data_IF_869113266919
#
_entry.id   IF_869113266919
#
_cell.length_a   1.000
_cell.length_b   1.000
_cell.length_c   1.000
_cell.angle_alpha   90.00
_cell.angle_beta   90.00
_cell.angle_gamma   90.00
#
_symmetry.space_group_name_H-M   'P 1'
#
loop_
_entity.id
_entity.type
_entity.pdbx_description
1 polymer ?
#
# COMPACT_ATOMS: atom_id res chain seq x y z
N UNK A 1 -11.46 43.49 -25.85
CA UNK A 1 -10.61 42.56 -25.66
C UNK A 1 -10.68 41.45 -24.12
N UNK A 2 -10.63 42.36 -23.55
CA UNK A 2 -10.27 41.79 -21.50
C UNK A 2 -10.98 40.61 -21.86
N UNK A 3 -12.15 40.44 -22.20
CA UNK A 3 -13.35 39.42 -21.91
C UNK A 3 -12.84 38.05 -22.65
N UNK A 4 -12.26 38.25 -23.57
CA UNK A 4 -11.46 37.20 -24.52
C UNK A 4 -10.76 36.50 -24.35
N UNK A 5 -9.79 37.26 -23.63
CA UNK A 5 -8.11 36.25 -22.66
C UNK A 5 -8.86 35.54 -21.59
N UNK A 6 -9.73 35.99 -21.19
CA UNK A 6 -10.35 35.46 -19.91
C UNK A 6 -11.03 33.97 -20.26
N UNK A 7 -11.53 33.81 -21.23
CA UNK A 7 -12.16 32.62 -22.01
C UNK A 7 -11.00 31.78 -22.72
N UNK A 8 -10.09 32.12 -22.78
CA UNK A 8 -9.31 30.92 -23.12
C UNK A 8 -8.40 30.73 -22.44
N UNK A 9 -8.32 31.58 -21.43
CA UNK A 9 -7.59 30.60 -20.41
C UNK A 9 -8.24 29.54 -19.84
N UNK A 10 -9.94 29.98 -19.62
CA UNK A 10 -10.32 28.90 -18.48
C UNK A 10 -10.36 27.57 -19.89
N UNK A 11 -10.40 27.64 -20.87
CA UNK A 11 -10.32 26.73 -22.11
C UNK A 11 -8.91 25.73 -22.37
N UNK A 12 -7.90 26.26 -21.87
CA UNK A 12 -6.44 26.15 -21.84
C UNK A 12 -6.28 25.05 -20.45
N UNK A 13 -7.12 25.44 -19.65
CA UNK A 13 -7.17 24.50 -18.22
C UNK A 13 -7.64 23.47 -18.01
N UNK A 14 -9.15 24.05 -18.39
CA UNK A 14 -9.94 22.18 -18.58
C UNK A 14 -9.75 21.29 -19.90
N UNK A 15 -9.19 21.62 -20.63
CA UNK A 15 -8.12 21.42 -21.42
C UNK A 15 -7.34 19.44 -20.70
N UNK A 16 -6.20 20.29 -20.47
CA UNK A 16 -5.27 19.68 -19.57
C UNK A 16 -5.95 18.59 -18.21
N UNK A 17 -6.80 18.74 -17.66
CA UNK A 17 -7.26 18.08 -16.69
C UNK A 17 -8.04 16.87 -17.57
N UNK A 18 -8.54 17.32 -18.95
CA UNK A 18 -9.65 16.00 -19.65
C UNK A 18 -8.29 14.86 -19.73
N UNK A 19 -7.36 15.63 -20.33
CA UNK A 19 -6.63 14.82 -20.82
C UNK A 19 -5.78 13.92 -20.09
N UNK A 20 -5.09 13.99 -18.98
CA UNK A 20 -4.60 14.17 -17.67
C UNK A 20 -5.65 12.98 -17.27
N UNK A 21 -7.30 13.16 -16.88
CA UNK A 21 -8.09 12.21 -16.37
C UNK A 21 -8.28 10.76 -17.51
N UNK A 22 -7.93 11.22 -18.50
CA UNK A 22 -7.97 10.37 -20.11
C UNK A 22 -6.62 8.77 -19.57
N UNK A 23 -5.55 9.50 -19.54
CA UNK A 23 -4.02 8.78 -18.94
C UNK A 23 -4.63 7.67 -17.61
N UNK A 24 -5.22 8.40 -16.38
CA UNK A 24 -5.66 7.45 -15.41
C UNK A 24 -6.91 6.48 -15.96
N UNK A 25 -7.86 6.61 -16.91
CA UNK A 25 -8.90 5.83 -16.94
C UNK A 25 -8.15 4.77 -18.07
N UNK A 26 -7.07 5.40 -19.27
CA UNK A 26 -6.03 4.56 -19.71
C UNK A 26 -5.67 3.48 -19.24
N UNK A 27 -4.87 4.13 -18.00
CA UNK A 27 -3.78 3.06 -17.21
C UNK A 27 -5.08 2.05 -16.38
N UNK A 28 -6.16 2.56 -15.89
CA UNK A 28 -7.20 1.53 -15.45
C UNK A 28 -7.68 0.51 -16.19
N UNK A 29 -8.15 0.52 -17.46
CA UNK A 29 -8.26 -0.66 -18.73
C UNK A 29 -7.59 -1.00 -18.94
N UNK A 30 -6.26 -0.68 -19.04
CA UNK A 30 -5.08 -1.78 -19.02
C UNK A 30 -4.60 -2.52 -18.27
N UNK A 31 -4.66 -2.01 -16.16
CA UNK A 31 -4.41 -2.95 -15.82
C UNK A 31 -5.87 -4.28 -15.67
N UNK A 32 -6.56 -3.93 -16.50
CA UNK A 32 -8.24 -4.78 -16.14
C UNK A 32 -8.15 -5.72 -17.51
N UNK A 33 -7.08 -5.46 -18.66
CA UNK A 33 -7.22 -6.29 -19.47
C UNK A 33 -7.05 -8.38 -19.04
N UNK A 34 -7.87 -8.98 -20.13
CA UNK A 34 -7.28 -10.26 -19.55
C UNK A 34 -5.41 -10.90 -19.65
N UNK A 35 -5.04 -9.66 -20.10
CA UNK A 35 -3.15 -10.16 -20.29
C UNK A 35 -2.77 -8.44 -20.45
N UNK A 36 -2.73 -8.05 -18.96
CA UNK A 36 -2.56 -6.42 -18.54
C UNK A 36 -1.04 -6.05 -19.19
N UNK A 37 -0.55 -4.73 -19.42
CA UNK A 37 0.90 -4.43 -19.56
C UNK A 37 1.11 -3.52 -18.77
N UNK A 38 1.47 -4.07 -17.50
CA UNK A 38 1.44 -3.50 -16.22
C UNK A 38 2.68 -2.69 -16.26
N UNK A 39 3.55 -2.22 -17.46
CA UNK A 39 4.82 -1.76 -17.75
C UNK A 39 3.76 -0.09 -18.16
N UNK A 40 3.31 -0.18 -19.27
CA UNK A 40 2.35 0.67 -19.74
C UNK A 40 1.31 1.44 -18.99
N UNK A 41 0.58 0.43 -17.69
CA UNK A 41 -0.47 1.43 -16.75
C UNK A 41 0.22 1.54 -16.00
N UNK A 42 1.28 1.30 -15.38
CA UNK A 42 2.58 2.43 -14.03
C UNK A 42 2.95 3.36 -15.03
N UNK A 43 3.51 3.35 -16.67
CA UNK A 43 3.99 4.65 -17.53
C UNK A 43 3.00 5.94 -17.15
N UNK A 44 1.76 5.27 -17.48
CA UNK A 44 0.39 6.25 -17.68
C UNK A 44 -0.05 7.07 -16.38
N UNK A 45 0.01 6.06 -15.57
CA UNK A 45 -0.45 6.74 -14.18
C UNK A 45 0.49 7.46 -13.54
N UNK A 46 1.83 6.94 -13.41
CA UNK A 46 2.70 7.89 -12.91
C UNK A 46 3.05 9.43 -13.66
N UNK A 47 2.63 9.90 -14.89
CA UNK A 47 2.29 10.61 -15.42
C UNK A 47 1.13 11.26 -14.91
N UNK A 48 -0.33 10.95 -14.55
CA UNK A 48 -1.02 11.91 -13.54
C UNK A 48 -0.90 12.16 -12.14
N UNK A 49 0.06 10.85 -11.72
CA UNK A 49 0.50 11.71 -10.32
C UNK A 49 1.27 12.25 -10.36
N UNK A 50 2.19 12.92 -11.42
CA UNK A 50 3.23 14.16 -11.17
C UNK A 50 2.35 15.50 -11.64
N UNK A 51 1.05 15.54 -12.42
CA UNK A 51 0.30 16.41 -13.09
C UNK A 51 -0.30 17.12 -11.69
N UNK A 52 -0.26 18.61 -11.62
CA UNK A 52 -0.74 19.56 -10.94
C UNK A 52 -2.74 18.61 -10.41
N UNK A 53 -3.23 18.89 -11.85
CA UNK A 53 -4.58 18.40 -11.99
C UNK A 53 -5.42 17.24 -11.54
N UNK A 54 -4.45 16.32 -11.39
CA UNK A 54 -4.52 14.76 -11.30
C UNK A 54 -4.36 14.45 -9.51
N UNK A 55 -3.02 14.65 -9.49
CA UNK A 55 -2.06 14.61 -8.41
C UNK A 55 -2.89 14.18 -6.83
N UNK A 56 -3.70 15.46 -6.86
CA UNK A 56 -4.82 15.25 -5.71
C UNK A 56 -6.30 14.55 -5.83
N UNK A 57 -6.28 13.83 -6.42
CA UNK A 57 -7.94 13.37 -6.91
C UNK A 57 -7.64 11.90 -6.01
N UNK A 58 -8.21 11.29 -5.36
CA UNK A 58 -8.73 10.34 -5.33
C UNK A 58 -8.77 8.96 -5.77
N UNK A 59 -9.12 9.50 -7.06
CA UNK A 59 -9.26 8.44 -8.34
C UNK A 59 -7.78 7.79 -8.77
N UNK A 60 -7.10 8.94 -8.77
CA UNK A 60 -5.65 8.97 -9.19
C UNK A 60 -4.59 7.90 -8.40
N UNK A 61 -4.76 8.09 -7.28
CA UNK A 61 -4.11 7.19 -6.10
C UNK A 61 -5.18 5.61 -6.01
N UNK A 62 -6.08 5.84 -6.19
CA UNK A 62 -7.23 4.15 -6.58
C UNK A 62 -6.49 3.60 -7.41
N UNK A 63 -6.37 4.13 -8.67
CA UNK A 63 -6.06 3.49 -9.72
C UNK A 63 -4.22 3.42 -10.17
N UNK A 64 -3.42 3.76 -9.09
CA UNK A 64 -2.39 3.54 -9.26
C UNK A 64 -2.03 2.49 -8.26
N UNK A 65 -3.11 2.22 -6.81
CA UNK A 65 -2.82 1.18 -6.30
C UNK A 65 -3.71 0.19 -6.49
N UNK A 66 -4.67 -0.01 -7.41
CA UNK A 66 -5.22 -1.19 -8.02
C UNK A 66 -3.98 -1.50 -9.07
N UNK A 67 -3.54 -0.94 -9.92
CA UNK A 67 -2.17 -1.55 -10.78
C UNK A 67 -1.36 -2.31 -10.28
N UNK A 68 -1.28 -1.62 -9.08
CA UNK A 68 0.07 -2.26 -8.34
C UNK A 68 -0.32 -4.11 -7.68
N UNK A 69 -1.94 -3.90 -7.07
CA UNK A 69 -2.53 -4.68 -6.28
C UNK A 69 -2.63 -6.08 -7.47
N UNK A 70 -3.17 -5.50 -8.72
CA UNK A 70 -3.14 -6.21 -10.36
C UNK A 70 -2.08 -6.98 -10.02
N UNK A 71 -0.74 -6.50 -10.11
CA UNK A 71 0.45 -6.96 -10.40
C UNK A 71 1.07 -8.03 -9.34
N UNK A 72 0.43 -7.75 -8.25
CA UNK A 72 0.73 -8.60 -7.09
C UNK A 72 -0.01 -9.81 -7.63
N UNK A 73 -0.94 -9.70 -7.40
CA UNK A 73 -2.63 -11.04 -7.67
C UNK A 73 -1.76 -11.66 -8.90
N UNK A 74 -1.34 -11.14 -9.98
CA UNK A 74 -0.91 -11.83 -10.79
C UNK A 74 0.60 -12.92 -10.99
N UNK A 75 1.22 -12.31 -10.35
CA UNK A 75 2.51 -12.77 -9.85
C UNK A 75 2.42 -13.81 -9.16
N UNK A 76 1.08 -13.27 -7.84
CA UNK A 76 0.70 -14.89 -6.42
C UNK A 76 -0.10 -15.61 -7.36
N UNK A 77 -0.86 -15.29 -8.18
CA UNK A 77 -1.70 -16.38 -8.62
C UNK A 77 -0.22 -17.72 -9.29
N UNK A 78 0.65 -16.96 -10.30
CA UNK A 78 1.76 -18.01 -10.71
C UNK A 78 2.38 -18.86 -9.85
N UNK A 79 2.59 -18.47 -8.54
CA UNK A 79 3.53 -18.98 -7.70
C UNK A 79 2.07 -19.73 -7.16
N UNK A 80 0.89 -19.96 -6.79
CA UNK A 80 0.14 -21.23 -6.58
C UNK A 80 -0.21 -22.26 -7.46
N UNK A 81 -0.01 -22.05 -8.87
CA UNK A 81 0.24 -22.75 -9.76
C UNK A 81 1.80 -23.07 -10.16
N UNK A 82 2.86 -23.33 -9.09
CA UNK A 82 4.57 -23.67 -9.15
C UNK A 82 4.94 -22.40 -10.03
N UNK A 83 4.74 -21.77 -10.68
CA UNK A 83 5.28 -21.03 -11.84
C UNK A 83 6.64 -20.00 -11.11
N UNK A 84 7.50 -20.17 -11.97
CA UNK A 84 8.99 -18.89 -11.24
C UNK A 84 8.32 -17.36 -11.49
N UNK A 85 8.46 -16.82 -10.77
CA UNK A 85 8.34 -15.44 -10.44
C UNK A 85 9.67 -14.41 -10.05
N UNK A 86 9.11 -13.06 -10.43
CA UNK A 86 10.48 -11.97 -9.51
C UNK A 86 9.44 -11.70 -8.10
N UNK A 87 9.67 -12.99 -7.17
CA UNK A 87 9.23 -12.70 -5.67
C UNK A 87 9.20 -10.93 -5.14
N UNK A 88 10.61 -10.49 -5.44
CA UNK A 88 11.19 -9.41 -4.95
C UNK A 88 10.01 -8.00 -5.40
N UNK A 89 9.82 -8.24 -6.75
CA UNK A 89 8.69 -7.42 -7.52
C UNK A 89 7.69 -7.51 -7.00
N UNK A 90 6.89 -8.99 -7.54
CA UNK A 90 5.81 -9.04 -6.52
C UNK A 90 5.19 -8.37 -4.93
N UNK A 91 6.21 -8.77 -3.88
CA UNK A 91 5.93 -8.17 -2.78
C UNK A 91 6.32 -6.69 -3.11
N UNK A 92 7.10 -5.82 -3.37
CA UNK A 92 6.99 -4.38 -4.06
C UNK A 92 6.03 -4.06 -4.62
N UNK A 93 5.53 -4.71 -5.48
CA UNK A 93 4.22 -4.76 -5.97
C UNK A 93 2.88 -4.43 -4.50
N UNK A 94 2.82 -5.51 -3.94
CA UNK A 94 2.23 -5.44 -2.37
C UNK A 94 1.89 -4.02 -1.88
N UNK A 95 3.59 -3.98 -1.23
CA UNK A 95 3.98 -2.75 -0.54
C UNK A 95 3.39 -1.32 -1.17
N UNK A 96 3.82 -1.03 -2.53
CA UNK A 96 3.44 -0.61 -3.25
C UNK A 96 1.77 0.09 -3.52
N UNK A 97 1.16 -0.94 -3.45
CA UNK A 97 -0.57 -0.69 -3.57
C UNK A 97 -1.25 -0.52 -2.23
N UNK A 98 -0.44 -1.27 -1.18
CA UNK A 98 -1.07 -0.70 0.32
C UNK A 98 -1.07 0.72 0.73
N UNK A 99 0.21 1.18 0.55
CA UNK A 99 0.90 3.04 0.34
C UNK A 99 0.10 3.24 -0.41
N UNK A 100 -0.36 3.51 -1.87
CA UNK A 100 -0.93 3.86 -2.92
C UNK A 100 -2.31 4.40 -2.18
N UNK A 101 -3.30 3.22 -1.72
CA UNK A 101 -4.48 2.80 -1.28
C UNK A 101 -4.36 3.43 -0.35
N UNK A 102 -3.60 3.78 0.62
CA UNK A 102 -3.44 5.07 2.09
C UNK A 102 -3.73 6.11 1.48
N UNK A 103 -3.32 6.43 0.57
CA UNK A 103 -3.55 8.01 0.01
C UNK A 103 -4.35 8.35 -0.40
N UNK A 104 -5.35 6.95 -1.02
CA UNK A 104 -6.67 7.04 -2.16
C UNK A 104 -7.40 7.23 -0.95
N UNK A 105 -7.29 6.24 0.00
CA UNK A 105 -8.65 6.29 0.79
C UNK A 105 -8.50 7.77 1.79
N UNK A 106 -7.51 8.44 2.13
CA UNK A 106 -7.07 9.74 2.57
C UNK A 106 -8.17 10.56 1.70
N UNK A 107 -7.75 10.80 0.05
CA UNK A 107 -8.35 11.86 -0.55
C UNK A 107 -9.97 11.01 -0.39
N UNK A 108 -10.84 9.88 -0.63
CA UNK A 108 -12.02 9.99 -1.06
C UNK A 108 -12.70 10.11 0.50
N UNK A 109 -11.86 10.29 1.37
CA UNK A 109 -12.63 10.48 3.00
C UNK A 109 -12.91 11.83 3.01
N UNK A 110 -12.10 12.70 2.21
CA UNK A 110 -12.08 14.22 2.73
C UNK A 110 -13.42 14.89 2.25
N UNK A 111 -13.86 15.98 3.27
CA UNK A 111 -15.17 16.22 2.83
C UNK A 111 -15.20 17.55 1.48
N UNK A 112 -15.88 17.74 0.93
CA UNK A 112 -16.47 18.19 -0.12
C UNK A 112 -16.48 19.83 0.35
N UNK A 113 -16.76 20.95 -0.87
CA UNK A 113 -16.82 22.08 -0.28
C UNK A 113 -17.91 22.70 0.58
N UNK A 114 -19.24 21.61 0.53
CA UNK A 114 -20.54 21.24 1.39
C UNK A 114 -20.23 20.90 2.83
N UNK A 115 -19.36 20.07 3.05
CA UNK A 115 -18.71 19.39 4.22
C UNK A 115 -19.44 17.81 4.71
N UNK A 116 -19.45 17.27 3.08
CA UNK A 116 -19.72 16.14 2.92
C UNK A 116 -18.96 15.40 2.61
N UNK A 117 -19.15 14.28 3.10
CA UNK A 117 -17.98 13.20 2.56
C UNK A 117 -18.77 12.40 1.89
N UNK A 118 -18.13 12.00 0.37
CA UNK A 118 -18.61 10.61 -0.53
C UNK A 118 -17.77 10.05 -1.04
N UNK A 119 -18.02 9.34 -0.33
CA UNK A 119 -16.51 8.29 -0.69
C UNK A 119 -17.04 6.91 -1.67
N UNK A 120 -16.19 7.04 -2.71
CA UNK A 120 -16.51 6.00 -3.77
C UNK A 120 -15.39 5.14 -3.99
N UNK A 121 -14.33 4.91 -3.36
CA UNK A 121 -13.09 3.89 -3.52
C UNK A 121 -12.76 3.39 -1.84
N UNK A 122 -13.68 3.66 -1.07
CA UNK A 122 -13.07 3.29 0.23
C UNK A 122 -13.38 1.53 0.46
N UNK A 123 -14.65 1.51 -0.13
CA UNK A 123 -14.89 0.11 0.06
C UNK A 123 -14.34 -0.72 -0.47
N UNK A 124 -13.68 -0.84 -1.48
CA UNK A 124 -12.62 -1.68 -2.74
C UNK A 124 -11.49 -1.47 -2.04
N UNK A 125 -10.77 -0.43 -1.30
CA UNK A 125 -9.78 -0.13 -0.55
C UNK A 125 -10.08 -1.05 0.53
N UNK A 126 -10.74 -0.95 1.11
CA UNK A 126 -10.97 -2.00 2.32
C UNK A 126 -10.94 -3.58 2.46
N UNK A 127 -11.35 -4.06 0.97
CA UNK A 127 -11.92 -5.23 1.15
C UNK A 127 -10.57 -5.86 0.39
N UNK A 128 -9.18 -4.84 -0.64
CA UNK A 128 -8.21 -5.48 -1.31
C UNK A 128 -7.18 -5.25 0.13
N UNK A 129 -7.08 -4.48 1.29
CA UNK A 129 -6.31 -4.50 2.48
C UNK A 129 -5.96 -5.63 3.34
N UNK A 130 -7.42 -5.85 3.45
CA UNK A 130 -8.57 -7.13 4.27
C UNK A 130 -7.78 -8.18 3.63
N UNK A 131 -8.13 -8.31 2.32
CA UNK A 131 -7.41 -9.60 1.69
C UNK A 131 -6.04 -9.89 1.59
N UNK A 132 -5.10 -8.56 1.54
CA UNK A 132 -4.06 -8.53 1.47
C UNK A 132 -2.88 -8.75 2.87
N UNK A 133 -3.86 -8.44 3.90
CA UNK A 133 -2.99 -8.77 5.06
C UNK A 133 -2.30 -9.86 5.30
N UNK A 134 -2.76 -11.25 4.75
CA UNK A 134 -2.09 -12.18 5.43
C UNK A 134 -0.83 -12.11 4.43
N UNK A 135 -0.54 -11.73 3.18
CA UNK A 135 0.72 -11.79 2.57
C UNK A 135 2.04 -10.93 3.06
N UNK A 136 1.45 -9.91 4.14
CA UNK A 136 2.08 -9.40 4.61
C UNK A 136 3.07 -10.57 5.25
N UNK A 137 2.80 -11.06 5.99
CA UNK A 137 3.53 -11.82 6.44
C UNK A 137 4.63 -12.70 5.93
N UNK A 138 4.20 -13.15 4.87
CA UNK A 138 5.09 -14.17 3.51
C UNK A 138 5.96 -13.36 3.29
N UNK A 139 5.97 -11.94 3.02
CA UNK A 139 6.42 -10.76 2.37
C UNK A 139 7.73 -10.08 3.35
N UNK A 140 7.33 -10.22 4.58
CA UNK A 140 8.27 -9.84 5.87
C UNK A 140 9.48 -11.46 5.90
N UNK A 141 8.82 -12.41 5.80
CA UNK A 141 9.77 -13.28 6.09
C UNK A 141 10.73 -13.58 4.48
N UNK A 142 10.12 -13.51 3.47
CA UNK A 142 11.08 -13.47 2.32
C UNK A 142 12.05 -12.09 2.58
N UNK A 143 11.54 -10.76 2.85
CA UNK A 143 12.70 -9.53 2.83
C UNK A 143 14.04 -10.24 4.19
N UNK A 144 13.43 -10.63 5.14
CA UNK A 144 14.13 -10.86 6.34
C UNK A 144 15.09 -12.39 6.27
N UNK A 145 14.76 -13.19 5.44
CA UNK A 145 15.50 -13.91 4.23
C UNK A 145 16.85 -13.34 3.10
N UNK A 146 16.30 -12.75 2.73
CA UNK A 146 17.18 -11.75 1.70
C UNK A 146 18.11 -10.85 2.39
N UNK A 147 17.99 -11.00 3.80
CA UNK A 147 18.67 -9.69 4.60
C UNK A 147 18.14 -8.26 4.79
N UNK A 148 17.11 -7.97 3.96
CA UNK A 148 16.78 -6.88 3.68
C UNK A 148 15.61 -6.45 5.17
N UNK A 149 16.51 -6.45 6.33
CA UNK A 149 15.78 -6.51 7.24
C UNK A 149 14.49 -4.47 7.87
N UNK A 150 14.95 -4.14 7.12
CA UNK A 150 14.46 -2.64 6.79
C UNK A 150 12.84 -2.94 6.22
N UNK A 151 13.02 -3.46 5.46
CA UNK A 151 11.76 -4.05 4.58
C UNK A 151 11.07 -5.08 5.12
N UNK A 152 11.80 -6.26 5.75
CA UNK A 152 10.97 -7.19 6.25
C UNK A 152 9.93 -6.87 7.51
N UNK A 153 11.13 -5.74 8.21
CA UNK A 153 10.18 -4.98 9.54
C UNK A 153 9.04 -4.20 9.03
N UNK A 154 8.96 -3.26 8.11
CA UNK A 154 7.99 -2.72 7.17
C UNK A 154 6.71 -3.77 6.96
N UNK A 155 7.26 -4.76 6.23
CA UNK A 155 6.16 -5.88 5.95
C UNK A 155 4.67 -6.03 7.04
N UNK A 156 5.59 -6.52 8.10
CA UNK A 156 5.25 -7.04 9.69
C UNK A 156 4.92 -5.76 10.40
N UNK A 157 5.67 -4.51 10.08
CA UNK A 157 4.46 -3.23 10.74
C UNK A 157 3.09 -3.11 9.86
N UNK A 158 3.26 -3.21 8.77
CA UNK A 158 1.86 -3.04 8.49
C UNK A 158 1.23 -4.29 8.35
N UNK A 159 1.26 -5.37 8.87
CA UNK A 159 0.47 -6.79 8.98
C UNK A 159 -0.32 -6.30 10.32
N UNK A 160 0.75 -5.57 11.30
CA UNK A 160 0.25 -4.94 12.35
C UNK A 160 -0.94 -3.79 12.40
N UNK A 161 -0.48 -3.27 11.69
CA UNK A 161 -1.22 -1.84 11.40
C UNK A 161 -2.64 -1.59 10.76
N UNK A 162 -2.93 -2.62 10.30
CA UNK A 162 -3.94 -2.87 9.38
C UNK A 162 -5.61 -2.67 10.02
N UNK A 163 -5.01 -3.53 11.18
CA UNK A 163 -6.40 -3.05 11.77
C UNK A 163 -6.68 -2.31 12.93
N UNK A 164 -5.42 -0.95 12.63
CA UNK A 164 -5.46 0.12 13.49
C UNK A 164 -5.76 1.36 12.28
N UNK A 165 -6.19 1.04 11.19
CA UNK A 165 -6.80 2.11 10.39
C UNK A 165 -7.71 2.26 10.72
N UNK A 166 -8.34 3.70 10.54
CA UNK A 166 -9.84 4.55 11.40
C UNK A 166 -10.56 3.69 10.06
N UNK A 167 -10.70 3.59 8.66
CA UNK A 167 -11.88 3.15 8.28
C UNK A 167 -11.75 1.12 8.26
N UNK A 168 -10.80 0.43 8.65
CA UNK A 168 -10.84 -0.92 9.06
C UNK A 168 -11.12 -1.26 10.56
N UNK A 169 -11.77 -0.45 11.19
CA UNK A 169 -12.19 -0.60 12.67
C UNK A 169 -13.27 -1.33 13.11
N UNK A 170 -13.93 -1.77 12.42
CA UNK A 170 -15.28 -2.65 12.32
C UNK A 170 -15.09 -3.91 11.20
N UNK A 171 -13.88 -4.19 10.62
CA UNK A 171 -13.98 -5.33 9.74
C UNK A 171 -13.29 -6.22 10.56
N UNK A 172 -13.37 -7.75 10.33
CA UNK A 172 -13.40 -8.82 11.07
C UNK A 172 -12.13 -9.06 9.94
N UNK A 173 -10.68 -9.51 10.86
CA UNK A 173 -9.60 -9.89 9.94
C UNK A 173 -9.87 -11.08 10.21
N UNK A 174 -8.97 -12.31 9.31
CA UNK A 174 -8.91 -13.70 9.58
C UNK A 174 -7.11 -13.60 10.73
N UNK A 175 -6.91 -12.38 10.95
CA UNK A 175 -5.31 -12.72 11.69
C UNK A 175 -5.71 -13.17 13.44
N UNK A 176 -5.20 -13.74 13.72
CA UNK A 176 -5.55 -14.58 15.64
C UNK A 176 -4.56 -13.96 16.45
N UNK A 177 -5.34 -13.77 17.61
CA UNK A 177 -3.94 -12.99 18.74
C UNK A 177 -2.41 -13.60 18.50
N UNK A 178 -2.55 -15.18 18.42
CA UNK A 178 -1.35 -15.37 18.18
C UNK A 178 -0.38 -15.29 16.90
N UNK A 179 -1.23 -15.05 16.11
CA UNK A 179 -0.29 -14.52 14.66
C UNK A 179 0.29 -13.20 15.04
N UNK A 180 -0.79 -11.99 15.74
CA UNK A 180 0.43 -11.07 16.16
C UNK A 180 0.85 -10.88 16.72
N UNK A 181 1.28 -11.76 17.88
CA UNK A 181 1.97 -11.93 18.85
C UNK A 181 3.75 -12.43 18.16
N UNK A 182 3.71 -13.34 17.00
CA UNK A 182 4.52 -13.91 16.49
C UNK A 182 4.93 -12.80 15.55
N UNK A 183 4.29 -12.35 15.06
CA UNK A 183 4.31 -10.85 13.57
C UNK A 183 5.19 -9.84 15.04
N UNK A 184 4.88 -9.74 15.93
CA UNK A 184 5.51 -8.71 16.55
C UNK A 184 7.16 -9.13 17.07
N UNK A 185 7.24 -10.75 17.31
CA UNK A 185 8.80 -11.21 17.64
C UNK A 185 9.38 -11.01 16.59
N UNK A 186 9.33 -11.80 15.34
CA UNK A 186 9.89 -11.36 14.32
C UNK A 186 10.24 -9.90 13.49
N UNK A 187 8.70 -9.05 13.74
CA UNK A 187 9.60 -7.72 13.60
C UNK A 187 10.28 -6.90 14.57
N UNK A 188 10.27 -7.26 15.88
CA UNK A 188 11.52 -6.94 16.61
C UNK A 188 13.05 -7.66 16.36
N UNK A 189 13.25 -8.99 15.99
CA UNK A 189 14.36 -9.45 15.40
C UNK A 189 14.86 -8.80 14.24
N UNK A 190 13.64 -8.45 13.03
CA UNK A 190 14.24 -7.34 11.69
C UNK A 190 14.44 -6.15 12.11
N UNK A 191 13.83 -5.49 13.33
CA UNK A 191 14.66 -4.58 13.95
C UNK A 191 15.74 -4.64 14.34
N UNK A 192 16.32 -5.31 15.46
CA UNK A 192 17.28 -5.32 16.25
C UNK A 192 18.10 -5.83 14.95
N UNK A 193 18.19 -6.37 13.86
CA UNK A 193 19.11 -6.55 12.77
C UNK A 193 19.93 -5.79 11.79
N UNK A 194 18.82 -4.25 12.00
CA UNK A 194 19.04 -2.91 11.28
C UNK A 194 20.11 -2.49 11.76
N UNK A 195 20.74 -2.27 12.91
CA UNK A 195 21.12 -2.03 13.49
C UNK A 195 20.87 -0.17 13.66
N UNK A 196 19.61 -0.26 14.13
CA UNK A 196 18.98 1.11 14.50
C UNK A 196 18.58 0.64 15.89
N UNK A 197 19.45 1.48 16.78
CA UNK A 197 19.07 0.91 17.87
C UNK A 197 17.55 1.30 18.79
N UNK A 198 17.30 2.88 18.34
CA UNK A 198 16.21 3.13 18.59
C UNK A 198 14.97 2.50 18.23
N UNK A 199 14.90 1.97 16.57
CA UNK A 199 13.93 0.69 16.21
C UNK A 199 13.92 0.00 16.95
N UNK A 200 15.01 -1.05 17.14
CA UNK A 200 15.24 -1.84 18.19
C UNK A 200 14.63 -2.26 19.33
N UNK A 201 14.95 -0.93 20.33
CA UNK A 201 14.60 -0.81 21.30
C UNK A 201 12.81 -0.57 21.09
N UNK A 202 12.26 0.18 20.34
CA UNK A 202 10.77 0.04 20.25
C UNK A 202 10.42 -0.92 19.99
N UNK A 203 10.82 -1.91 19.10
CA UNK A 203 10.36 -3.26 18.63
C UNK A 203 10.37 -4.04 19.50
N UNK A 204 11.42 -4.42 20.29
CA UNK A 204 11.47 -5.44 21.55
C UNK A 204 10.75 -5.44 22.84
N UNK A 205 10.34 -3.84 22.99
CA UNK A 205 9.38 -3.55 24.08
C UNK A 205 8.31 -3.68 23.83
N UNK A 206 7.93 -3.92 22.61
CA UNK A 206 6.30 -4.12 22.05
C UNK A 206 6.18 -5.23 22.15
N UNK A 207 6.80 -6.33 21.60
CA UNK A 207 6.99 -7.66 21.24
C UNK A 207 7.12 -8.47 22.84
N UNK A 208 7.70 -7.17 23.89
CA UNK A 208 7.91 -8.20 25.31
C UNK A 208 6.13 -8.07 25.88
N UNK A 209 5.91 -7.02 25.70
CA UNK A 209 3.83 -7.34 26.19
C UNK A 209 3.26 -8.40 26.20
N UNK A 210 3.70 -9.24 24.77
CA UNK A 210 2.85 -10.46 24.26
C UNK A 210 3.67 -11.71 25.50
N UNK A 211 4.36 -11.53 25.94
CA UNK A 211 5.07 -12.45 27.10
C UNK A 211 5.74 -13.90 25.97
N UNK A 212 5.65 -13.83 24.95
CA UNK A 212 5.90 -15.08 23.79
C UNK A 212 7.55 -14.44 23.57
N UNK A 213 8.20 -15.72 23.42
CA UNK A 213 9.91 -16.12 23.22
C UNK A 213 10.48 -14.85 24.11
N UNK A 214 10.23 -14.72 25.58
CA UNK A 214 9.73 -13.39 26.41
C UNK A 214 11.33 -13.42 26.77
N UNK A 215 12.20 -14.74 26.53
CA UNK A 215 13.51 -15.18 27.17
C UNK A 215 14.82 -14.24 26.18
N UNK A 216 14.53 -14.93 25.00
CA UNK A 216 14.97 -14.01 23.81
C UNK A 216 14.92 -12.89 23.45
N UNK A 217 13.70 -11.79 23.53
CA UNK A 217 13.61 -10.82 23.95
C UNK A 217 14.33 -10.17 24.68
N UNK A 218 14.46 -10.51 26.19
CA UNK A 218 15.41 -10.18 26.89
C UNK A 218 16.82 -10.15 26.61
N UNK A 219 17.11 -10.78 25.84
CA UNK A 219 18.41 -11.07 25.34
C UNK A 219 18.58 -10.05 24.06
N UNK A 220 18.55 -9.55 23.70
CA UNK A 220 18.19 -8.58 22.63
C UNK A 220 17.76 -7.57 23.15
N UNK A 221 17.51 -7.60 24.37
CA UNK A 221 17.35 -5.88 25.10
C UNK A 221 18.46 -5.70 25.81
N UNK A 222 19.81 -6.33 26.20
CA UNK A 222 20.63 -6.27 26.68
C UNK A 222 22.17 -5.78 25.89
N UNK A 223 22.02 -6.46 24.38
CA UNK A 223 23.09 -6.44 23.81
C UNK A 223 22.53 -5.34 22.72
#
# INVERSE_FOLDING_TARGET
MKKVLLTAGICLFAGSVFAQMKNVNAAFNEAKMPKPNFGEARKSINEALKNPDTKDLAKTWYVAGFIENKSFESDYNKTLIKQSVNEKNMYNALLDSYEKYLVAAKLDTMPNEKGKVKSKYLKDIKNTIKNNQPHFWSAGAYFYNEKDYKKAYKMWEIYQDIPKLNFMAKETLNATDSSYMQIRYYAALAAFQTKDNKLAIKALNEAKKDNYEIQDIYYYLVY
#
